data_IF_522471795379
#
_entry.id   IF_522471795379
#
_cell.length_a   1.000
_cell.length_b   1.000
_cell.length_c   1.000
_cell.angle_alpha   90.00
_cell.angle_beta   90.00
_cell.angle_gamma   90.00
#
_symmetry.space_group_name_H-M   'P 1'
#
loop_
_entity.id
_entity.type
_entity.pdbx_description
1 polymer ?
#
# COMPACT_ATOMS: atom_id res chain seq x y z
N UNK A 1 -5.64 -21.58 9.57
CA UNK A 1 -6.53 -20.26 9.70
C UNK A 1 -7.27 -20.91 10.53
N UNK A 2 -8.60 -20.10 11.51
CA UNK A 2 -8.76 -20.52 13.08
C UNK A 2 -10.48 -21.43 12.19
N UNK A 3 -11.06 -22.21 12.49
CA UNK A 3 -11.97 -22.80 11.84
C UNK A 3 -13.73 -22.19 12.16
N UNK A 4 -13.39 -21.43 13.24
CA UNK A 4 -14.60 -20.97 13.24
C UNK A 4 -15.02 -19.16 12.65
N UNK A 5 -14.82 -19.23 11.67
CA UNK A 5 -14.93 -17.82 10.75
C UNK A 5 -16.10 -17.97 9.92
N UNK A 6 -16.81 -16.73 10.03
CA UNK A 6 -17.94 -16.73 8.97
C UNK A 6 -17.38 -16.54 7.40
N UNK A 7 -18.26 -17.10 6.47
CA UNK A 7 -18.15 -17.56 4.84
C UNK A 7 -17.64 -16.65 4.58
N UNK A 8 -18.16 -15.11 4.58
CA UNK A 8 -17.63 -13.11 4.24
C UNK A 8 -16.83 -13.16 4.19
N UNK A 9 -16.18 -13.76 5.81
CA UNK A 9 -14.68 -13.23 5.93
C UNK A 9 -13.71 -13.83 5.26
N UNK A 10 -14.54 -15.60 4.92
CA UNK A 10 -13.36 -16.54 4.04
C UNK A 10 -13.03 -15.92 2.71
N UNK A 11 -14.15 -15.28 2.13
CA UNK A 11 -14.22 -14.98 0.88
C UNK A 11 -13.28 -13.55 0.58
N UNK A 12 -13.43 -12.67 1.94
CA UNK A 12 -12.47 -11.55 1.95
C UNK A 12 -11.09 -11.37 1.49
N UNK A 13 -10.79 -12.79 2.56
CA UNK A 13 -9.20 -13.43 2.91
C UNK A 13 -8.72 -14.11 1.23
N UNK A 14 -9.80 -14.42 0.70
CA UNK A 14 -9.33 -15.19 -1.03
C UNK A 14 -9.17 -13.47 -1.95
N UNK A 15 -10.05 -13.02 -1.38
CA UNK A 15 -9.41 -11.51 -2.42
C UNK A 15 -8.50 -10.82 -1.86
N UNK A 16 -8.25 -10.52 -0.68
CA UNK A 16 -6.41 -10.38 0.16
C UNK A 16 -5.45 -10.81 -0.79
N UNK A 17 -6.13 -12.18 -0.92
CA UNK A 17 -4.36 -13.35 -1.42
C UNK A 17 -4.33 -12.69 -2.85
N UNK A 18 -5.47 -12.45 -4.09
CA UNK A 18 -5.90 -12.50 -5.29
C UNK A 18 -5.03 -10.75 -5.82
N UNK A 19 -5.35 -10.07 -4.42
CA UNK A 19 -5.10 -8.36 -4.47
C UNK A 19 -3.46 -7.93 -5.11
N UNK A 20 -3.48 -7.75 -6.15
CA UNK A 20 -1.76 -7.28 -6.12
C UNK A 20 -1.51 -5.89 -5.61
N UNK A 21 -2.68 -5.04 -5.75
CA UNK A 21 -2.38 -3.52 -5.42
C UNK A 21 -2.28 -4.12 -3.81
N UNK A 22 -0.93 -3.23 -3.41
CA UNK A 22 -0.91 -2.92 -2.20
C UNK A 22 -1.85 -2.11 -1.41
N UNK A 23 -2.70 -1.12 -1.86
CA UNK A 23 -3.57 -0.08 -1.35
C UNK A 23 -5.00 -0.91 -1.54
N UNK A 24 -5.44 -1.57 -1.96
CA UNK A 24 -6.48 -2.47 -2.17
C UNK A 24 -6.41 -3.45 -1.19
N UNK A 25 -5.22 -4.10 -1.38
CA UNK A 25 -5.17 -5.43 -0.01
C UNK A 25 -5.37 -4.66 1.44
N UNK A 26 -5.17 -3.17 1.64
CA UNK A 26 -5.00 -2.39 2.88
C UNK A 26 -6.76 -2.40 3.15
N UNK A 27 -7.04 -2.16 1.99
CA UNK A 27 -9.04 -1.81 2.45
C UNK A 27 -9.75 -3.51 2.67
N UNK A 28 -9.34 -4.51 1.95
CA UNK A 28 -9.96 -5.61 1.89
C UNK A 28 -9.49 -6.37 3.46
N UNK A 29 -8.28 -6.16 3.93
CA UNK A 29 -7.48 -6.30 5.45
C UNK A 29 -8.70 -5.73 6.32
N UNK A 30 -9.25 -4.40 6.06
CA UNK A 30 -10.00 -3.74 7.40
C UNK A 30 -11.49 -3.94 7.11
N UNK A 31 -11.83 -4.40 5.85
CA UNK A 31 -13.56 -5.20 5.54
C UNK A 31 -13.51 -6.28 6.79
N UNK A 32 -12.24 -7.20 6.31
CA UNK A 32 -11.87 -8.67 6.79
C UNK A 32 -12.11 -8.32 8.46
N UNK A 33 -11.48 -7.41 9.07
CA UNK A 33 -11.45 -7.00 10.45
C UNK A 33 -12.33 -6.76 11.37
N UNK A 34 -13.54 -6.20 10.46
CA UNK A 34 -14.80 -6.00 10.38
C UNK A 34 -15.83 -7.02 10.54
N UNK A 35 -15.51 -8.38 9.71
CA UNK A 35 -16.51 -9.19 10.04
C UNK A 35 -15.83 -10.51 10.74
N UNK A 36 -14.67 -10.23 11.41
CA UNK A 36 -14.19 -11.44 12.28
C UNK A 36 -14.70 -10.74 13.89
N UNK A 37 -15.30 -11.75 14.21
CA UNK A 37 -15.79 -11.48 15.70
C UNK A 37 -14.92 -11.07 16.52
N UNK A 38 -15.15 -10.10 17.75
CA UNK A 38 -13.85 -9.88 19.19
C UNK A 38 -14.37 -11.00 19.87
N UNK A 39 -13.60 -12.31 19.57
CA UNK A 39 -13.71 -13.13 20.51
C UNK A 39 -12.28 -13.79 20.98
N UNK A 40 -11.76 -14.43 22.01
CA UNK A 40 -10.26 -15.06 22.82
C UNK A 40 -10.18 -15.62 21.22
N UNK A 41 -10.97 -16.63 20.62
CA UNK A 41 -10.16 -17.69 19.30
C UNK A 41 -9.68 -16.78 18.16
N UNK A 42 -10.23 -16.03 18.01
CA UNK A 42 -9.56 -15.08 16.88
C UNK A 42 -8.60 -13.81 17.14
N UNK A 43 -8.10 -13.63 18.81
CA UNK A 43 -7.25 -12.72 19.08
C UNK A 43 -6.17 -12.49 18.61
N UNK A 44 -5.60 -13.89 18.02
CA UNK A 44 -4.15 -14.04 17.11
C UNK A 44 -4.48 -14.10 16.26
N UNK A 45 -5.31 -14.35 15.41
CA UNK A 45 -5.27 -13.59 14.02
C UNK A 45 -5.67 -12.32 13.58
N UNK A 46 -6.19 -11.59 14.18
CA UNK A 46 -6.48 -10.07 14.57
C UNK A 46 -5.12 -9.40 14.81
N UNK A 47 -4.26 -9.56 15.49
CA UNK A 47 -3.05 -8.99 16.00
C UNK A 47 -2.09 -9.38 14.58
N UNK A 48 -2.34 -10.56 14.32
CA UNK A 48 -1.56 -11.56 12.71
C UNK A 48 -1.93 -9.98 12.10
N UNK A 49 -3.34 -9.80 11.20
CA UNK A 49 -3.78 -8.76 10.45
C UNK A 49 -3.17 -7.90 10.43
N UNK A 50 -3.71 -7.10 11.99
CA UNK A 50 -3.32 -5.81 11.68
C UNK A 50 -1.38 -5.46 11.73
N UNK A 51 -0.41 -6.37 12.36
CA UNK A 51 0.72 -6.53 11.67
C UNK A 51 0.70 -6.66 10.76
N UNK A 52 0.33 -7.29 9.28
CA UNK A 52 0.35 -7.04 7.97
C UNK A 52 0.03 -6.05 7.35
N UNK A 53 -1.22 -5.15 8.36
CA UNK A 53 -1.61 -3.71 7.71
C UNK A 53 -0.66 -2.77 7.81
N UNK A 54 -0.41 -2.75 9.08
CA UNK A 54 1.16 -1.80 9.68
C UNK A 54 2.50 -1.96 8.65
N UNK A 55 2.86 -3.34 8.12
CA UNK A 55 3.64 -3.54 7.13
C UNK A 55 3.60 -3.05 5.72
N UNK A 56 2.05 -3.01 5.37
CA UNK A 56 2.02 -2.75 4.04
C UNK A 56 1.49 -0.87 4.12
N UNK A 57 1.51 -0.36 4.94
CA UNK A 57 1.16 1.00 5.10
C UNK A 57 2.97 1.49 5.06
N UNK A 58 3.70 0.88 6.06
CA UNK A 58 4.93 1.12 6.06
C UNK A 58 5.77 1.22 4.59
N UNK A 59 4.94 0.40 4.08
CA UNK A 59 5.90 0.04 2.30
C UNK A 59 5.31 0.84 1.40
N UNK A 60 3.76 1.01 1.62
CA UNK A 60 3.40 2.59 0.56
C UNK A 60 3.92 3.92 1.14
N UNK A 61 4.28 3.86 2.23
CA UNK A 61 4.97 5.19 2.41
C UNK A 61 6.51 5.29 2.40
N UNK A 62 7.37 3.96 2.49
CA UNK A 62 8.93 4.14 1.61
C UNK A 62 9.14 4.14 0.10
N UNK A 63 7.91 3.59 -0.30
CA UNK A 63 7.91 3.76 -1.97
C UNK A 63 7.38 5.31 -2.70
N UNK A 64 6.09 6.07 -1.42
CA UNK A 64 6.18 7.35 -1.77
C UNK A 64 7.45 8.46 -0.79
N UNK A 65 8.22 8.14 -0.36
CA UNK A 65 9.22 8.82 0.51
C UNK A 65 10.57 8.86 -1.07
N UNK A 66 10.46 7.39 -0.93
CA UNK A 66 11.32 7.25 -1.97
C UNK A 66 11.62 7.78 -3.53
N UNK A 67 9.96 8.09 -4.33
CA UNK A 67 9.65 8.69 -5.27
C UNK A 67 9.38 10.26 -4.76
N UNK A 68 9.41 10.79 -3.84
CA UNK A 68 9.80 12.28 -3.67
C UNK A 68 11.12 12.94 -3.74
N UNK A 69 12.19 11.84 -3.00
CA UNK A 69 13.78 11.83 -2.63
C UNK A 69 14.07 11.61 -4.39
N UNK A 70 13.98 11.26 -5.29
CA UNK A 70 14.39 11.03 -6.53
C UNK A 70 13.90 12.25 -7.04
N UNK A 71 12.78 12.72 -7.22
CA UNK A 71 12.04 14.15 -7.83
C UNK A 71 13.40 14.83 -7.26
N UNK A 72 13.17 15.10 -5.72
CA UNK A 72 14.19 16.19 -5.74
C UNK A 72 15.39 15.90 -5.84
N UNK A 73 16.43 14.64 -6.57
CA UNK A 73 17.61 14.54 -6.57
C UNK A 73 17.86 14.97 -8.46
N UNK A 74 16.50 14.56 -9.04
CA UNK A 74 16.29 15.33 -10.55
C UNK A 74 16.25 16.87 -10.31
N UNK A 75 15.41 17.29 -9.95
CA UNK A 75 15.42 18.80 -9.86
C UNK A 75 16.92 19.78 -9.79
N UNK A 76 17.80 18.87 -8.40
CA UNK A 76 19.47 19.75 -8.18
C UNK A 76 19.89 19.78 -9.41
N UNK A 77 19.81 18.45 -10.13
CA UNK A 77 20.37 18.34 -11.72
C UNK A 77 20.23 19.11 -12.47
N UNK A 78 19.20 20.13 -13.16
CA UNK A 78 18.57 20.74 -13.73
C UNK A 78 18.70 22.16 -13.37
N UNK A 79 18.62 22.87 -12.29
CA UNK A 79 18.44 23.82 -11.24
C UNK A 79 17.23 24.51 -11.38
N UNK A 80 15.95 23.88 -11.38
CA UNK A 80 14.65 23.84 -11.39
C UNK A 80 14.37 24.17 -9.58
N UNK A 81 13.06 24.66 -9.48
CA UNK A 81 12.83 24.91 -8.31
C UNK A 81 11.98 23.87 -7.86
N UNK A 82 11.72 23.31 -6.71
CA UNK A 82 11.20 21.96 -6.11
C UNK A 82 9.71 22.29 -6.17
N UNK A 83 8.94 21.59 -7.14
CA UNK A 83 7.52 21.47 -7.46
C UNK A 83 7.10 20.76 -6.17
N UNK A 84 5.83 21.32 -5.23
CA UNK A 84 5.35 20.28 -4.49
C UNK A 84 4.55 18.99 -5.32
N UNK A 85 4.89 17.62 -3.95
CA UNK A 85 4.53 16.37 -4.35
C UNK A 85 3.28 16.03 -5.02
N UNK A 86 2.15 17.16 -4.44
CA UNK A 86 0.70 16.88 -4.41
C UNK A 86 0.10 17.09 -6.19
N UNK A 87 0.84 18.26 -6.64
CA UNK A 87 0.75 18.38 -8.11
C UNK A 87 1.25 17.71 -8.99
N UNK A 88 1.89 16.02 -9.01
CA UNK A 88 2.11 15.67 -10.31
C UNK A 88 1.32 14.78 -11.12
N UNK A 89 0.64 15.86 -11.96
CA UNK A 89 -0.23 14.49 -12.89
C UNK A 89 0.52 13.58 -13.27
N UNK A 90 -0.51 12.35 -13.81
CA UNK A 90 0.08 11.33 -14.45
C UNK A 90 1.10 11.65 -15.63
N UNK A 91 1.23 12.68 -15.88
CA UNK A 91 1.29 12.97 -17.50
C UNK A 91 3.55 12.67 -17.08
N UNK A 92 3.64 13.69 -15.68
CA UNK A 92 4.86 14.02 -15.28
C UNK A 92 5.26 12.86 -15.10
N UNK A 93 4.85 11.57 -14.37
CA UNK A 93 5.36 10.53 -13.73
C UNK A 93 5.86 9.70 -14.71
N UNK A 94 4.91 9.49 -15.83
CA UNK A 94 5.75 9.00 -17.70
C UNK A 94 6.30 9.44 -18.20
N UNK A 95 6.80 11.27 -17.83
CA UNK A 95 7.66 11.72 -18.50
C UNK A 95 8.86 11.80 -17.69
N UNK A 96 9.03 11.79 -16.81
CA UNK A 96 10.25 11.00 -15.98
C UNK A 96 10.67 9.76 -15.84
N UNK A 97 10.24 8.68 -15.73
CA UNK A 97 10.22 7.34 -15.90
C UNK A 97 10.80 7.09 -17.51
N UNK A 98 10.36 7.72 -18.48
CA UNK A 98 10.88 7.78 -19.88
C UNK A 98 12.23 8.25 -19.95
N UNK A 99 12.64 9.42 -19.34
CA UNK A 99 13.90 10.18 -19.37
C UNK A 99 14.66 9.34 -18.59
N UNK A 100 14.20 8.55 -17.86
CA UNK A 100 15.61 7.47 -16.87
C UNK A 100 15.41 6.34 -17.43
N UNK A 101 14.45 5.93 -18.27
CA UNK A 101 15.02 4.41 -19.38
C UNK A 101 15.34 4.54 -20.60
N UNK A 102 16.17 5.92 -20.89
CA UNK A 102 16.98 6.85 -21.95
C UNK A 102 18.29 6.40 -22.12
N UNK A 103 18.86 6.37 -20.85
CA UNK A 103 20.15 5.85 -20.47
C UNK A 103 20.77 4.45 -20.57
#
# INVERSE_FOLDING_TARGET
>A
MPTNLPAEAKHKWAEVSEAKNPQRKLQLLQEFLSLVPKHKGTAKLRAQVKKQMATLRREIEEKKKGWERRIKVFHRKRGGSPVSPHRFDKRWKEQLVSCYNKR
#
